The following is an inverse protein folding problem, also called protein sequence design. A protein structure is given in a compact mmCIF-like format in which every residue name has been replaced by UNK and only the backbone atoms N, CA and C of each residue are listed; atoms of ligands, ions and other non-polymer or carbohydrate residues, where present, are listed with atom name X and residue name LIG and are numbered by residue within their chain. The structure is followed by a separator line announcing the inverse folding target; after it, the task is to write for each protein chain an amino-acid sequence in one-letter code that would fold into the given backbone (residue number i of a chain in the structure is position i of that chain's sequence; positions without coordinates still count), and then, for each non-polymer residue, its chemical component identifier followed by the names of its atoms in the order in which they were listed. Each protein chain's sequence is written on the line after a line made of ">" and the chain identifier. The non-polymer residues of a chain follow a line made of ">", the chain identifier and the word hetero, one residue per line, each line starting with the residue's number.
data_IF_147159131168
#
_entry.id   IF_147159131168
#
_cell.length_a   1.000
_cell.length_b   1.000
_cell.length_c   1.000
_cell.angle_alpha   90.00
_cell.angle_beta   90.00
_cell.angle_gamma   90.00
#
_symmetry.space_group_name_H-M   'P 1'
#
loop_
_entity.id
_entity.type
_entity.pdbx_description
1 polymer ?
#
# COMPACT_ATOMS: atom_id res chain seq x y z
N UNK A 1 59.57 32.00 -20.80
CA UNK A 1 58.76 32.23 -22.07
C UNK A 1 57.88 31.28 -22.30
N UNK A 2 57.07 30.78 -21.46
CA UNK A 2 56.23 29.78 -22.15
C UNK A 2 54.44 30.19 -22.98
N UNK A 3 54.54 30.44 -24.03
CA UNK A 3 53.49 30.47 -24.82
C UNK A 3 52.30 29.47 -24.66
N UNK A 4 50.84 30.27 -23.72
CA UNK A 4 49.91 29.62 -23.86
C UNK A 4 49.10 29.81 -25.61
N UNK A 5 48.74 28.55 -26.26
CA UNK A 5 47.81 28.26 -26.91
C UNK A 5 46.55 28.26 -26.05
N UNK A 6 45.66 28.75 -26.99
CA UNK A 6 44.12 28.98 -26.73
C UNK A 6 43.30 28.09 -27.22
N UNK A 7 42.50 26.37 -26.98
CA UNK A 7 41.60 26.21 -27.86
C UNK A 7 40.40 27.32 -29.01
N UNK A 8 40.44 26.73 -29.80
CA UNK A 8 39.13 27.02 -30.57
C UNK A 8 37.84 26.28 -30.80
N UNK A 9 36.61 27.62 -30.17
CA UNK A 9 35.26 26.82 -29.89
C UNK A 9 34.90 26.56 -31.30
N UNK A 10 34.27 25.23 -31.60
CA UNK A 10 33.68 24.94 -32.45
C UNK A 10 32.08 24.94 -32.59
N UNK A 11 31.27 26.05 -33.39
CA UNK A 11 30.10 26.14 -32.84
C UNK A 11 29.20 25.03 -33.59
N UNK A 12 28.56 24.43 -33.47
CA UNK A 12 27.49 23.24 -33.54
C UNK A 12 26.25 23.86 -34.18
N UNK A 13 26.01 24.14 -35.07
CA UNK A 13 24.41 24.63 -35.42
C UNK A 13 23.24 23.59 -35.30
N UNK A 14 22.30 23.63 -34.36
CA UNK A 14 21.08 23.18 -34.64
C UNK A 14 20.62 23.62 -36.07
N UNK A 15 19.78 21.94 -36.15
CA UNK A 15 19.00 22.11 -37.31
C UNK A 15 18.21 21.47 -36.79
N UNK A 16 16.59 21.87 -36.74
CA UNK A 16 15.47 21.77 -36.19
C UNK A 16 14.44 21.08 -37.38
N UNK A 17 14.60 19.68 -37.93
CA UNK A 17 13.34 19.31 -38.33
C UNK A 17 12.38 18.67 -37.55
N UNK A 18 11.36 19.43 -38.81
CA UNK A 18 9.94 19.55 -38.32
C UNK A 18 9.30 18.87 -38.87
N UNK A 19 8.44 17.62 -38.18
CA UNK A 19 7.83 16.69 -38.69
C UNK A 19 6.43 16.53 -38.38
N UNK A 20 5.84 16.78 -39.61
CA UNK A 20 4.61 17.30 -39.64
C UNK A 20 4.05 15.48 -39.31
N UNK A 21 3.03 15.56 -38.08
CA UNK A 21 2.75 14.26 -38.08
C UNK A 21 0.87 14.38 -39.01
N UNK A 22 0.28 13.88 -39.84
CA UNK A 22 -1.04 14.26 -40.23
C UNK A 22 -1.86 13.14 -39.71
N UNK A 23 -2.90 13.20 -39.19
CA UNK A 23 -3.83 13.15 -38.09
C UNK A 23 -4.99 12.47 -39.04
N UNK A 24 -5.43 10.80 -39.30
CA UNK A 24 -6.24 10.10 -40.12
C UNK A 24 -7.43 10.83 -39.65
N UNK A 25 -8.56 11.27 -40.41
CA UNK A 25 -9.59 11.58 -40.62
C UNK A 25 -10.54 10.13 -40.36
N UNK A 26 -11.30 9.94 -39.05
CA UNK A 26 -12.22 8.91 -39.50
C UNK A 26 -13.72 9.42 -39.44
N UNK A 27 -14.21 8.85 -40.71
CA UNK A 27 -15.85 9.59 -41.21
C UNK A 27 -16.44 8.40 -40.47
N UNK A 28 -17.25 9.57 -39.28
CA UNK A 28 -18.45 9.05 -38.69
C UNK A 28 -19.73 8.42 -39.77
N UNK A 29 -19.47 7.07 -39.64
CA UNK A 29 -20.87 6.26 -40.20
C UNK A 29 -22.24 6.21 -39.45
N UNK A 30 -23.15 6.74 -39.84
CA UNK A 30 -24.34 6.98 -39.07
C UNK A 30 -25.03 5.49 -39.63
N UNK A 31 -24.68 4.77 -38.65
CA UNK A 31 -25.49 2.78 -38.21
C UNK A 31 -26.68 3.34 -37.75
N UNK A 32 -27.63 3.69 -38.18
CA UNK A 32 -28.90 2.99 -36.96
C UNK A 32 -29.08 1.36 -36.92
N UNK A 33 -28.92 0.53 -36.08
CA UNK A 33 -29.58 -0.53 -35.74
C UNK A 33 -30.71 -0.44 -34.57
N UNK A 34 -31.33 -0.39 -35.01
CA UNK A 34 -32.93 -1.33 -34.42
C UNK A 34 -32.36 -2.35 -33.28
N UNK A 35 -32.73 -2.04 -31.88
CA UNK A 35 -32.54 -3.16 -30.92
C UNK A 35 -34.06 -3.94 -30.97
N UNK A 36 -33.51 -5.08 -30.53
CA UNK A 36 -34.88 -5.85 -30.67
C UNK A 36 -35.53 -5.90 -28.87
N UNK A 37 -36.93 -5.27 -28.64
CA UNK A 37 -37.10 -5.15 -26.97
C UNK A 37 -37.35 -6.24 -26.46
N UNK A 38 -36.28 -6.59 -25.60
CA UNK A 38 -36.57 -7.97 -24.95
C UNK A 38 -37.65 -7.64 -24.02
N UNK A 39 -38.77 -8.37 -23.85
CA UNK A 39 -40.01 -8.06 -22.54
C UNK A 39 -39.05 -9.40 -21.84
N UNK A 40 -38.49 -8.95 -20.45
CA UNK A 40 -38.60 -9.80 -19.45
C UNK A 40 -39.86 -10.09 -18.51
N UNK A 41 -40.38 -11.68 -18.65
CA UNK A 41 -41.03 -12.09 -17.94
C UNK A 41 -40.78 -11.53 -16.42
N UNK A 42 -42.05 -11.13 -15.59
CA UNK A 42 -42.37 -10.66 -14.22
C UNK A 42 -42.63 -11.94 -13.46
N UNK A 43 -41.67 -11.77 -12.67
CA UNK A 43 -41.32 -12.81 -11.24
C UNK A 43 -42.65 -12.60 -10.79
N UNK A 44 -43.03 -13.53 -9.34
CA UNK A 44 -43.86 -13.40 -8.53
C UNK A 44 -43.04 -12.94 -7.14
N UNK A 45 -44.27 -11.74 -6.94
CA UNK A 45 -43.46 -11.18 -5.94
C UNK A 45 -43.67 -12.26 -4.41
N UNK A 46 -42.56 -12.61 -4.01
CA UNK A 46 -42.54 -13.39 -2.82
C UNK A 46 -42.03 -12.38 -1.39
N UNK A 47 -43.54 -12.08 -0.70
CA UNK A 47 -43.53 -11.61 0.41
C UNK A 47 -42.87 -12.12 1.72
N UNK A 48 -41.57 -11.88 1.75
CA UNK A 48 -40.61 -12.12 2.77
C UNK A 48 -40.94 -11.59 4.04
N UNK A 49 -41.54 -12.46 5.30
CA UNK A 49 -41.68 -11.52 6.23
C UNK A 49 -40.20 -10.94 6.92
N UNK A 50 -40.56 -9.11 6.57
CA UNK A 50 -39.42 -8.48 7.53
C UNK A 50 -38.85 -8.58 9.12
N UNK A 51 -38.54 -9.38 9.07
CA UNK A 51 -38.20 -9.23 10.99
C UNK A 51 -36.89 -8.41 10.90
N UNK A 52 -37.56 -7.16 11.62
CA UNK A 52 -36.44 -5.98 11.98
C UNK A 52 -35.48 -6.44 13.25
N UNK A 53 -34.65 -7.20 12.63
CA UNK A 53 -33.76 -7.28 13.80
C UNK A 53 -32.94 -6.06 13.74
N UNK A 54 -33.16 -5.33 14.85
CA UNK A 54 -31.89 -4.23 15.14
C UNK A 54 -30.72 -4.93 15.38
N UNK A 55 -30.03 -4.72 14.36
CA UNK A 55 -28.47 -5.17 14.89
C UNK A 55 -27.82 -4.05 15.14
N UNK A 56 -27.61 -3.54 16.28
CA UNK A 56 -26.83 -2.63 17.16
C UNK A 56 -25.47 -2.63 16.51
N UNK A 57 -25.19 -1.38 16.02
CA UNK A 57 -23.78 -1.20 15.45
C UNK A 57 -22.93 -1.36 17.00
N UNK A 58 -21.77 -2.27 17.18
CA UNK A 58 -21.38 -1.96 17.96
C UNK A 58 -20.66 -0.75 18.77
N UNK A 59 -20.99 -0.46 19.91
CA UNK A 59 -21.07 0.74 20.71
C UNK A 59 -19.62 1.37 20.09
N UNK A 60 -20.06 2.06 19.18
CA UNK A 60 -18.73 3.81 18.79
C UNK A 60 -18.47 4.26 20.24
N UNK A 61 -17.35 3.97 20.75
CA UNK A 61 -16.82 4.85 22.27
C UNK A 61 -17.02 6.18 22.32
N UNK A 62 -18.01 6.33 23.46
CA UNK A 62 -18.20 8.46 23.29
C UNK A 62 -17.14 9.06 22.58
N UNK A 63 -16.99 9.99 22.06
CA UNK A 63 -16.34 10.57 21.70
C UNK A 63 -15.38 11.85 22.54
N UNK A 64 -14.67 10.98 23.27
CA UNK A 64 -13.37 11.72 24.04
C UNK A 64 -12.72 12.45 23.25
N UNK A 65 -12.63 12.38 21.84
CA UNK A 65 -10.92 12.10 20.65
C UNK A 65 -10.47 11.74 20.59
N UNK A 66 -10.92 10.36 21.30
CA UNK A 66 -9.91 8.94 21.56
C UNK A 66 -10.36 7.73 20.84
N UNK A 67 -9.70 7.06 20.15
CA UNK A 67 -10.39 5.87 19.50
C UNK A 67 -8.69 4.46 20.12
N UNK A 68 -9.60 3.45 20.38
CA UNK A 68 -8.75 2.32 20.78
C UNK A 68 -9.25 1.25 19.91
N UNK A 69 -9.10 0.46 18.81
CA UNK A 69 -9.85 -0.75 18.25
C UNK A 69 -9.21 -2.00 19.08
N UNK A 70 -10.32 -2.60 19.29
CA UNK A 70 -9.30 -4.23 20.14
C UNK A 70 -8.97 -5.09 19.13
N UNK A 71 -7.50 -5.03 19.51
CA UNK A 71 -6.67 -5.52 18.31
C UNK A 71 -5.75 -6.68 18.80
N UNK A 72 -5.37 -7.34 18.42
CA UNK A 72 -4.46 -8.65 18.66
C UNK A 72 -2.80 -8.08 18.76
N UNK A 73 -1.81 -8.21 19.84
CA UNK A 73 -0.75 -8.17 19.71
C UNK A 73 -0.06 -8.94 19.48
N UNK A 74 0.13 -9.49 17.81
CA UNK A 74 0.85 -10.25 17.41
C UNK A 74 2.21 -9.67 16.59
N UNK A 75 3.31 -10.66 16.95
CA UNK A 75 4.49 -10.62 16.42
C UNK A 75 4.47 -11.13 15.20
N UNK A 76 5.63 -11.04 13.86
CA UNK A 76 5.94 -11.56 12.82
C UNK A 76 6.62 -12.55 12.88
N UNK A 77 6.57 -13.72 11.90
CA UNK A 77 7.26 -15.11 12.52
C UNK A 77 7.89 -15.52 11.48
N UNK A 78 8.28 -14.74 10.27
CA UNK A 78 9.41 -14.99 9.56
C UNK A 78 10.13 -13.32 9.56
N UNK A 79 11.40 -13.34 8.96
CA UNK A 79 12.19 -12.16 9.12
C UNK A 79 11.46 -10.97 8.50
N UNK A 80 11.16 -11.21 7.36
CA UNK A 80 10.48 -10.33 6.44
C UNK A 80 8.97 -10.24 5.92
N UNK A 81 8.14 -10.22 6.91
CA UNK A 81 6.89 -10.61 6.49
C UNK A 81 6.03 -9.76 7.59
N UNK A 82 6.41 -8.32 7.82
CA UNK A 82 5.70 -7.56 8.77
C UNK A 82 4.12 -7.38 7.74
N UNK A 83 3.70 -7.25 6.68
CA UNK A 83 2.81 -6.46 6.09
C UNK A 83 2.19 -8.13 6.18
N UNK A 84 2.09 -9.00 6.31
CA UNK A 84 1.41 -10.43 6.12
C UNK A 84 0.80 -10.31 7.62
N UNK A 85 1.94 -9.89 8.51
CA UNK A 85 1.23 -10.06 10.18
C UNK A 85 0.43 -8.72 10.48
N UNK A 86 0.95 -7.27 9.93
CA UNK A 86 0.13 -6.49 10.04
C UNK A 86 -1.72 -6.52 9.38
N UNK A 87 -1.47 -7.35 8.20
CA UNK A 87 -2.77 -7.58 7.42
C UNK A 87 -3.64 -8.51 8.40
N UNK A 88 -2.54 -9.37 9.15
CA UNK A 88 -3.69 -10.60 10.10
C UNK A 88 -3.84 -9.84 11.17
N UNK A 89 -3.40 -8.83 11.80
CA UNK A 89 -3.94 -7.75 12.87
C UNK A 89 -5.07 -7.19 12.23
N UNK A 90 -5.27 -6.11 11.41
CA UNK A 90 -5.87 -5.69 10.46
C UNK A 90 -7.54 -6.51 10.22
N UNK A 91 -7.15 -7.87 9.22
CA UNK A 91 -8.42 -8.20 9.66
C UNK A 91 -9.23 -9.03 10.81
N UNK A 92 -8.12 -9.49 11.96
CA UNK A 92 -8.41 -9.88 13.02
C UNK A 92 -9.42 -8.53 13.76
N UNK A 93 -8.97 -7.62 13.24
CA UNK A 93 -10.35 -6.01 14.12
C UNK A 93 -11.23 -6.57 13.41
N UNK A 94 -11.54 -6.71 11.87
CA UNK A 94 -13.11 -6.98 11.50
C UNK A 94 -13.81 -8.46 11.52
N UNK A 95 -12.95 -9.02 12.80
CA UNK A 95 -13.44 -11.23 13.48
C UNK A 95 -13.27 -11.75 11.78
N UNK A 96 -12.24 -11.18 10.74
CA UNK A 96 -11.69 -12.42 10.15
C UNK A 96 -10.47 -12.51 10.59
N UNK A 97 -10.16 -14.33 11.09
CA UNK A 97 -9.22 -14.92 11.84
C UNK A 97 -8.85 -15.32 10.27
N UNK A 98 -7.14 -15.13 9.86
CA UNK A 98 -6.32 -15.79 9.00
C UNK A 98 -4.73 -15.60 9.59
N UNK A 99 -4.21 -17.03 9.72
CA UNK A 99 -3.49 -16.38 9.73
C UNK A 99 -1.83 -16.07 8.77
N UNK A 100 -0.88 -15.28 9.24
CA UNK A 100 -0.24 -14.43 8.96
C UNK A 100 0.80 -15.41 7.36
N UNK A 101 1.34 -16.74 8.14
CA UNK A 101 1.71 -17.65 6.85
C UNK A 101 0.94 -17.79 6.09
N UNK A 102 -0.38 -18.38 5.89
CA UNK A 102 -1.89 -18.45 5.04
C UNK A 102 -1.63 -17.00 4.13
N UNK A 103 -1.53 -15.66 4.40
CA UNK A 103 -1.57 -14.53 3.86
C UNK A 103 -0.50 -14.39 3.46
N UNK A 104 0.83 -14.70 3.61
CA UNK A 104 2.41 -14.77 3.28
C UNK A 104 1.84 -15.65 1.85
N UNK A 105 1.40 -16.81 1.78
CA UNK A 105 1.19 -18.09 0.75
C UNK A 105 0.27 -17.41 0.17
N UNK A 106 -0.30 -16.66 0.21
CA UNK A 106 -1.16 -16.03 -0.89
C UNK A 106 -0.41 -14.98 -1.81
N UNK A 107 0.12 -14.36 -1.42
CA UNK A 107 0.82 -13.29 -2.54
C UNK A 107 1.43 -14.09 -3.30
N UNK A 108 1.98 -13.05 -4.18
CA UNK A 108 2.84 -13.52 -5.83
C UNK A 108 4.11 -12.99 -5.00
N UNK A 109 5.45 -13.94 -5.72
CA UNK A 109 6.18 -13.77 -5.35
C UNK A 109 7.43 -13.33 -6.27
N UNK A 110 8.51 -12.71 -6.36
CA UNK A 110 9.17 -12.59 -7.28
C UNK A 110 10.53 -12.91 -6.08
N UNK A 111 11.40 -14.43 -6.26
CA UNK A 111 12.35 -14.44 -5.76
C UNK A 111 14.01 -14.47 -6.49
N UNK A 112 14.31 -13.50 -7.91
CA UNK A 112 14.82 -13.58 -8.62
C UNK A 112 16.00 -12.35 -7.78
N UNK A 113 17.11 -12.74 -7.77
CA UNK A 113 18.61 -12.02 -6.84
C UNK A 113 18.18 -10.44 -7.29
N UNK A 114 18.58 -9.60 -7.03
CA UNK A 114 18.76 -8.20 -7.07
C UNK A 114 20.04 -8.16 -8.53
N UNK A 115 20.05 -7.24 -9.60
CA UNK A 115 21.38 -6.18 -9.99
C UNK A 115 22.02 -5.39 -8.44
N UNK A 116 22.81 -5.31 -8.78
CA UNK A 116 23.94 -4.53 -7.73
C UNK A 116 24.09 -3.51 -8.57
N UNK A 117 24.04 -2.21 -8.50
CA UNK A 117 24.76 -0.97 -9.01
C UNK A 117 26.01 -0.78 -8.37
N UNK A 118 26.71 0.41 -8.96
CA UNK A 118 27.91 0.60 -8.24
C UNK A 118 28.50 1.15 -7.09
N UNK A 119 26.90 1.50 -6.38
CA UNK A 119 26.69 2.07 -4.50
C UNK A 119 27.04 0.97 -4.10
N UNK A 120 26.29 -0.51 -4.69
CA UNK A 120 26.37 -1.55 -3.54
C UNK A 120 24.83 -1.55 -3.08
N UNK A 121 24.38 -0.92 -3.68
CA UNK A 121 22.36 -1.37 -3.84
C UNK A 121 21.76 -1.58 -5.05
N UNK A 122 20.53 -2.36 -4.76
CA UNK A 122 19.62 -2.20 -6.36
C UNK A 122 19.67 -1.03 -7.46
N UNK A 123 20.23 -1.62 -8.37
CA UNK A 123 20.01 -0.81 -9.23
C UNK A 123 18.44 -1.44 -10.52
N UNK A 124 18.41 -2.64 -10.11
CA UNK A 124 17.31 -3.25 -10.78
C UNK A 124 16.74 -5.06 -9.68
N UNK A 125 15.69 -4.82 -9.72
CA UNK A 125 15.12 -5.85 -9.19
C UNK A 125 13.61 -5.98 -9.04
N UNK A 126 13.06 -7.40 -8.17
CA UNK A 126 11.37 -7.12 -8.13
C UNK A 126 10.21 -5.75 -8.34
N UNK A 127 8.97 -6.14 -8.70
CA UNK A 127 8.11 -5.21 -8.01
C UNK A 127 7.25 -5.29 -7.16
N UNK A 128 7.23 -4.78 -5.64
CA UNK A 128 6.95 -4.76 -4.36
C UNK A 128 5.72 -4.47 -4.70
N UNK A 129 5.13 -3.83 -5.76
CA UNK A 129 3.76 -3.45 -6.21
C UNK A 129 2.75 -4.87 -6.64
N UNK A 130 3.49 -5.54 -7.24
CA UNK A 130 3.15 -6.64 -7.64
C UNK A 130 3.19 -8.05 -7.15
N UNK A 131 4.68 -8.44 -6.26
CA UNK A 131 4.74 -9.46 -6.03
C UNK A 131 5.73 -9.52 -4.62
N UNK A 132 6.23 -10.12 -3.56
CA UNK A 132 6.58 -10.21 -2.82
C UNK A 132 8.18 -10.39 -2.73
N UNK A 133 9.13 -9.60 -2.95
CA UNK A 133 10.35 -9.10 -3.44
C UNK A 133 11.62 -9.98 -2.79
N UNK A 134 11.94 -11.05 -3.59
CA UNK A 134 13.08 -11.53 -2.26
C UNK A 134 12.85 -12.88 -1.33
N UNK A 135 13.70 -13.53 -0.89
CA UNK A 135 13.24 -13.74 0.40
C UNK A 135 12.70 -13.72 2.09
N UNK A 136 12.03 -14.44 1.82
CA UNK A 136 11.07 -13.61 3.37
C UNK A 136 12.07 -14.21 4.52
N UNK A 137 12.82 -15.06 4.47
CA UNK A 137 14.04 -14.78 5.62
C UNK A 137 15.08 -14.88 5.87
N UNK A 138 15.48 -13.37 4.18
CA UNK A 138 16.21 -13.14 3.64
C UNK A 138 16.77 -11.62 4.85
N UNK A 139 17.66 -11.51 4.58
CA UNK A 139 18.44 -9.88 5.04
C UNK A 139 18.00 -8.62 4.12
N UNK A 140 17.41 -7.25 4.93
CA UNK A 140 17.06 -6.60 3.97
C UNK A 140 18.16 -5.63 4.19
N UNK A 141 19.31 -5.38 4.65
CA UNK A 141 21.02 -4.87 4.38
C UNK A 141 21.31 -5.40 3.11
N UNK A 142 21.37 -6.36 3.34
CA UNK A 142 21.97 -7.35 2.07
C UNK A 142 21.33 -8.07 0.68
N UNK A 143 19.77 -7.50 0.67
CA UNK A 143 19.32 -7.35 -0.48
C UNK A 143 19.29 -8.68 -0.92
N UNK A 144 18.74 -9.58 0.00
CA UNK A 144 18.36 -11.28 0.09
C UNK A 144 17.13 -11.40 -0.08
N UNK A 145 16.05 -10.15 0.37
CA UNK A 145 14.77 -10.34 0.62
C UNK A 145 14.50 -8.79 1.24
N UNK A 146 13.14 -8.52 0.62
CA UNK A 146 12.65 -6.75 1.01
C UNK A 146 11.28 -7.10 1.41
N UNK A 147 10.38 -7.19 0.58
CA UNK A 147 8.86 -7.40 1.06
C UNK A 147 7.90 -7.17 -0.11
N UNK A 148 6.67 -6.54 0.37
CA UNK A 148 5.82 -6.34 -0.58
C UNK A 148 4.96 -4.40 -0.38
N UNK A 149 4.51 -3.92 -1.53
CA UNK A 149 3.52 -2.91 -0.91
C UNK A 149 2.22 -2.99 -1.19
N UNK A 150 1.07 -2.23 -1.12
CA UNK A 150 -0.09 -2.23 -0.76
C UNK A 150 -1.04 -3.26 -1.82
N UNK A 151 -0.65 -3.22 -3.10
CA UNK A 151 -1.70 -3.53 -3.77
C UNK A 151 -1.86 -5.41 -3.86
N UNK A 152 -0.71 -5.92 -3.81
CA UNK A 152 -0.72 -7.36 -3.63
C UNK A 152 -1.50 -7.61 -2.29
N UNK A 153 -1.21 -6.89 -1.28
CA UNK A 153 -1.89 -6.95 0.51
C UNK A 153 -3.37 -6.23 0.09
N UNK A 154 -3.74 -5.48 -0.90
CA UNK A 154 -5.76 -5.56 -0.91
C UNK A 154 -6.41 -6.83 -1.53
N UNK A 155 -5.72 -6.96 -2.57
CA UNK A 155 -5.62 -8.10 -3.17
C UNK A 155 -5.86 -9.56 -1.61
N UNK A 156 -4.93 -9.48 -0.74
CA UNK A 156 -4.65 -10.80 -0.03
C UNK A 156 -6.30 -10.09 1.04
N UNK A 157 -6.44 -9.28 0.96
CA UNK A 157 -7.48 -8.63 2.18
C UNK A 157 -8.78 -9.14 1.69
N UNK A 158 -9.03 -8.87 0.23
CA UNK A 158 -10.32 -9.21 -0.45
C UNK A 158 -10.79 -10.60 -0.59
N UNK A 159 -9.33 -11.54 -0.62
CA UNK A 159 -9.39 -12.96 -0.87
C UNK A 159 -9.90 -13.35 0.49
N UNK A 160 -9.89 -12.67 1.25
CA UNK A 160 -10.12 -13.01 3.02
C UNK A 160 -11.54 -12.79 3.52
N UNK A 161 -12.18 -11.98 2.39
CA UNK A 161 -13.36 -11.44 2.76
C UNK A 161 -13.71 -10.17 3.48
N UNK A 162 -12.32 -9.48 3.48
CA UNK A 162 -12.50 -7.88 3.92
C UNK A 162 -13.16 -6.81 2.50
N UNK A 163 -13.31 -5.86 3.13
CA UNK A 163 -13.54 -5.10 1.82
C UNK A 163 -11.89 -3.94 2.19
N UNK A 164 -10.95 -3.91 0.97
CA UNK A 164 -9.65 -2.88 1.16
C UNK A 164 -9.39 -2.36 0.59
N UNK A 165 -9.01 -0.72 0.66
CA UNK A 165 -8.50 0.34 -0.25
C UNK A 165 -7.05 0.77 -0.17
N UNK A 166 -6.47 0.56 -0.91
CA UNK A 166 -5.03 0.85 -0.88
C UNK A 166 -4.87 1.94 -2.05
N UNK A 167 -4.17 2.89 -1.43
CA UNK A 167 -3.02 3.99 -2.36
C UNK A 167 -2.37 4.58 -1.73
N UNK A 168 -1.37 5.36 -1.97
CA UNK A 168 -0.16 6.55 -1.42
C UNK A 168 -0.85 8.14 -1.00
N UNK A 169 -0.16 8.46 -0.32
CA UNK A 169 -0.98 9.80 0.14
C UNK A 169 -2.18 9.82 1.01
N UNK A 170 -1.96 8.63 1.77
CA UNK A 170 -2.68 8.66 3.41
C UNK A 170 -2.34 10.22 4.17
N UNK A 171 -3.10 10.44 4.57
CA UNK A 171 -2.52 11.75 6.13
C UNK A 171 -3.37 10.75 7.36
N UNK A 172 -2.79 11.75 8.66
CA UNK A 172 -3.10 11.20 9.39
C UNK A 172 -4.73 10.96 9.79
N UNK A 173 -5.45 12.68 9.32
CA UNK A 173 -6.49 12.67 9.59
C UNK A 173 -7.88 11.53 8.95
N UNK A 174 -6.89 11.18 7.82
CA UNK A 174 -7.73 9.75 7.10
C UNK A 174 -7.91 8.69 7.51
N UNK A 175 -6.10 8.26 8.61
CA UNK A 175 -6.58 7.48 9.11
C UNK A 175 -7.37 7.33 10.68
N UNK A 176 -7.45 8.50 11.17
CA UNK A 176 -7.99 8.48 11.95
C UNK A 176 -9.61 8.49 11.84
N UNK A 177 -10.17 8.59 10.72
CA UNK A 177 -11.71 8.55 10.20
C UNK A 177 -11.95 7.46 9.85
N UNK A 178 -10.69 6.34 9.40
CA UNK A 178 -11.25 5.10 9.69
C UNK A 178 -10.79 4.42 10.58
N UNK A 179 -10.05 4.19 11.72
CA UNK A 179 -10.35 4.07 13.19
C UNK A 179 -11.85 4.38 13.52
N UNK A 180 -12.63 5.64 13.09
CA UNK A 180 -13.29 6.35 14.10
C UNK A 180 -14.75 5.08 13.51
N UNK A 181 -14.30 4.45 12.30
CA UNK A 181 -15.97 3.51 11.78
C UNK A 181 -15.61 2.44 11.99
N UNK A 182 -14.12 2.13 13.12
CA UNK A 182 -14.02 0.91 13.19
C UNK A 182 -12.64 0.05 12.48
N UNK A 183 -11.97 0.70 11.74
CA UNK A 183 -11.30 0.06 10.78
C UNK A 183 -10.17 0.38 10.91
N UNK A 184 -8.96 -1.08 10.76
CA UNK A 184 -7.66 -0.83 11.14
C UNK A 184 -7.23 -0.32 9.65
N UNK A 185 -5.74 0.67 9.86
CA UNK A 185 -5.22 0.88 8.63
C UNK A 185 -3.73 0.42 8.93
N UNK A 186 -3.07 -0.34 7.57
CA UNK A 186 -2.01 -0.82 7.57
C UNK A 186 -1.13 0.41 7.04
N UNK A 187 0.23 0.75 7.38
CA UNK A 187 0.85 2.11 7.19
C UNK A 187 2.06 1.30 6.55
N UNK A 188 2.97 1.93 5.73
CA UNK A 188 4.40 1.81 5.03
C UNK A 188 4.97 3.13 6.00
N UNK A 189 6.15 2.13 6.67
CA UNK A 189 6.71 3.56 7.33
C UNK A 189 8.53 2.79 7.59
N UNK A 190 9.37 3.09 8.35
CA UNK A 190 10.65 2.14 8.67
C UNK A 190 10.82 1.94 9.84
N UNK A 191 11.20 0.80 10.33
CA UNK A 191 11.09 0.18 11.58
C UNK A 191 11.94 0.72 12.47
N UNK A 192 12.40 1.70 12.39
CA UNK A 192 12.95 2.86 13.31
C UNK A 192 12.25 4.35 13.32
N UNK A 193 11.01 4.55 13.05
CA UNK A 193 10.29 5.17 12.77
C UNK A 193 10.11 6.70 12.54
N UNK A 194 11.19 6.50 11.25
CA UNK A 194 11.83 8.56 11.18
C UNK A 194 11.67 8.17 9.62
N UNK A 195 11.35 9.45 9.38
CA UNK A 195 11.69 10.04 7.71
C UNK A 195 12.63 9.82 7.29
N UNK A 196 12.70 8.62 6.03
CA UNK A 196 14.23 8.54 5.33
C UNK A 196 13.71 9.04 4.13
N UNK A 197 15.04 9.26 2.60
CA UNK A 197 14.70 9.83 1.70
C UNK A 197 14.70 8.79 1.04
N UNK A 198 13.94 8.15 -0.04
CA UNK A 198 13.77 6.88 0.07
C UNK A 198 15.10 6.85 -1.77
N UNK A 199 15.45 5.39 -1.26
CA UNK A 199 16.15 5.07 -3.14
C UNK A 199 15.54 4.86 -3.70
N UNK A 200 16.00 4.30 -4.97
CA UNK A 200 14.80 3.84 -6.30
C UNK A 200 16.08 2.73 -6.74
N UNK A 201 15.60 1.57 -7.12
CA UNK A 201 15.52 0.44 -8.30
C UNK A 201 14.80 0.88 -9.07
N UNK A 202 15.49 0.08 -10.60
CA UNK A 202 13.81 -0.40 -11.26
C UNK A 202 13.51 -1.44 -11.76
N UNK A 203 12.57 -1.92 -11.14
CA UNK A 203 11.75 -3.21 -11.60
C UNK A 203 12.11 -3.77 -12.66
N UNK A 204 11.76 -5.13 -12.97
CA UNK A 204 11.98 -5.61 -14.18
C UNK A 204 11.36 -5.41 -15.40
N UNK A 205 9.55 -4.55 -14.78
CA UNK A 205 9.29 -4.12 -16.28
C UNK A 205 9.29 -2.82 -16.28
N UNK A 206 10.78 -1.97 -15.49
CA UNK A 206 11.00 -0.95 -16.00
C UNK A 206 10.42 0.33 -15.18
N UNK A 207 9.67 -0.34 -14.16
CA UNK A 207 8.80 0.82 -13.11
C UNK A 207 9.94 1.41 -11.94
N UNK A 208 9.88 2.38 -11.46
CA UNK A 208 10.71 2.95 -11.02
C UNK A 208 10.59 2.78 -9.36
N UNK A 209 11.01 1.76 -8.81
CA UNK A 209 10.40 1.67 -7.38
C UNK A 209 11.14 2.77 -6.35
N UNK A 210 10.34 3.16 -4.99
CA UNK A 210 11.11 3.85 -4.14
C UNK A 210 11.21 2.73 -3.41
N UNK A 211 12.23 3.04 -2.03
CA UNK A 211 12.54 1.99 -1.36
C UNK A 211 13.81 2.66 -0.30
N UNK A 212 13.57 2.19 0.94
CA UNK A 212 14.66 2.22 2.11
C UNK A 212 14.74 1.16 3.17
N UNK A 213 16.01 1.02 3.49
CA UNK A 213 16.30 0.23 4.23
C UNK A 213 15.43 -0.15 5.87
N UNK A 214 15.50 -0.94 5.89
CA UNK A 214 14.07 -1.16 7.68
C UNK A 214 12.93 -0.69 7.18
N UNK A 215 12.33 -0.81 5.44
CA UNK A 215 10.77 -0.92 5.10
C UNK A 215 10.29 -1.77 6.05
N UNK A 216 8.82 -1.42 6.60
CA UNK A 216 8.36 -1.69 7.72
C UNK A 216 6.75 -1.81 7.31
N UNK A 217 5.84 -2.70 7.41
CA UNK A 217 4.51 -2.05 7.79
C UNK A 217 3.63 -2.44 9.36
N UNK A 218 2.98 -1.84 9.66
CA UNK A 218 2.19 -1.34 11.01
C UNK A 218 0.84 -1.46 10.94
N UNK A 219 0.00 -2.16 11.47
CA UNK A 219 -1.75 -1.90 11.67
C UNK A 219 -1.29 -0.28 12.92
N UNK A 220 -2.00 0.60 12.17
CA UNK A 220 -2.78 1.27 12.92
C UNK A 220 -4.22 0.91 14.26
N UNK A 221 -4.16 0.67 14.79
CA UNK A 221 -5.52 0.29 15.89
C UNK A 221 -6.33 1.60 16.86
N UNK A 222 -5.23 2.97 16.99
CA UNK A 222 -6.35 3.56 17.66
C UNK A 222 -5.29 5.34 17.24
N UNK A 223 -6.19 6.29 18.17
CA UNK A 223 -5.56 7.82 18.23
C UNK A 223 -6.05 8.25 19.44
N UNK A 224 -5.50 9.23 19.81
CA UNK A 224 -6.24 10.40 20.88
C UNK A 224 -5.55 11.60 20.31
N UNK A 225 -6.78 12.71 20.12
CA UNK A 225 -6.75 13.66 19.59
C UNK A 225 -5.95 14.98 21.14
N UNK A 226 -6.31 14.29 21.90
CA UNK A 226 -6.23 15.30 23.51
C UNK A 226 -4.28 15.00 23.50
N UNK A 227 -4.11 13.74 23.25
CA UNK A 227 -2.88 13.66 23.50
C UNK A 227 -1.80 13.86 22.55
N UNK A 228 -2.79 13.95 21.32
CA UNK A 228 -2.21 14.41 19.90
C UNK A 228 -1.21 13.02 19.44
N UNK A 229 -1.65 11.59 20.15
CA UNK A 229 -0.66 10.29 19.57
C UNK A 229 -1.74 9.28 18.70
N UNK A 230 -0.71 8.25 18.09
CA UNK A 230 -1.17 7.42 17.07
C UNK A 230 -0.67 6.37 17.66
N UNK A 231 -2.01 5.13 17.96
CA UNK A 231 -1.26 4.13 19.02
C UNK A 231 -1.12 2.90 17.62
N UNK A 232 -0.76 1.98 17.37
CA UNK A 232 -0.04 1.02 16.43
C UNK A 232 0.41 -0.44 16.92
N UNK A 233 0.60 -1.67 16.63
CA UNK A 233 1.00 -2.78 16.77
C UNK A 233 2.41 -2.91 15.86
N UNK A 234 3.49 -2.84 16.87
CA UNK A 234 4.66 -3.12 16.17
C UNK A 234 4.77 -4.39 16.05
N UNK A 235 4.67 -5.18 14.60
CA UNK A 235 4.83 -6.84 14.84
C UNK A 235 5.95 -7.09 14.27
N UNK A 236 7.03 -6.21 14.34
CA UNK A 236 8.47 -6.74 14.37
C UNK A 236 9.06 -7.29 15.87
N UNK A 237 8.58 -6.44 16.67
CA UNK A 237 8.73 -7.20 18.01
C UNK A 237 7.56 -7.55 19.00
N UNK A 238 5.91 -7.80 18.34
CA UNK A 238 5.10 -7.84 18.82
C UNK A 238 4.42 -7.24 19.95
N UNK A 239 4.46 -5.97 19.63
CA UNK A 239 4.31 -4.80 21.06
C UNK A 239 3.10 -3.66 20.14
N UNK A 240 2.35 -3.20 21.75
CA UNK A 240 1.55 -2.13 21.29
C UNK A 240 2.71 -0.58 21.08
N UNK A 241 3.00 0.07 20.17
CA UNK A 241 3.30 1.56 20.56
C UNK A 241 2.63 2.51 20.45
N UNK A 242 3.09 3.64 20.81
CA UNK A 242 2.53 4.81 20.69
C UNK A 242 3.38 6.20 20.59
N UNK A 243 3.43 6.96 19.23
CA UNK A 243 3.82 8.06 18.42
C UNK A 243 3.42 9.31 18.58
N UNK A 244 3.52 10.51 18.74
CA UNK A 244 2.76 11.85 18.68
C UNK A 244 2.69 11.70 17.29
N UNK A 245 1.25 12.56 16.70
CA UNK A 245 0.84 12.38 15.52
C UNK A 245 1.85 12.99 14.31
N UNK A 246 3.00 13.82 14.96
CA UNK A 246 3.79 14.71 14.36
C UNK A 246 4.94 13.78 13.66
N UNK A 247 5.25 12.68 14.59
CA UNK A 247 6.32 11.91 14.88
C UNK A 247 5.74 10.88 13.40
N UNK A 248 4.90 9.98 13.72
CA UNK A 248 4.02 9.31 12.68
C UNK A 248 3.53 9.88 11.66
N UNK A 249 2.91 11.15 11.29
CA UNK A 249 3.39 11.70 10.17
C UNK A 249 4.69 11.82 9.45
N UNK A 250 5.89 12.23 9.86
CA UNK A 250 6.55 12.03 9.33
C UNK A 250 7.16 10.84 9.24
N UNK A 251 7.27 9.72 9.79
CA UNK A 251 7.43 8.63 9.21
C UNK A 251 7.08 7.93 8.25
N UNK A 252 5.77 7.80 7.63
CA UNK A 252 4.46 7.82 7.02
C UNK A 252 5.63 8.38 5.34
N UNK A 253 6.19 9.60 5.08
CA UNK A 253 6.37 10.49 4.63
C UNK A 253 7.76 9.60 3.65
N UNK A 254 8.37 8.25 4.36
CA UNK A 254 9.37 7.61 3.67
C UNK A 254 8.58 6.85 2.57
N UNK A 255 7.78 6.12 2.55
CA UNK A 255 7.02 5.92 1.43
C UNK A 255 5.31 6.72 0.86
N UNK A 256 5.46 8.15 0.88
CA UNK A 256 4.38 8.89 0.55
C UNK A 256 3.50 8.73 1.00
N UNK A 257 3.33 8.04 2.37
CA UNK A 257 1.89 8.17 2.83
C UNK A 257 0.61 6.52 2.42
N UNK A 258 1.27 5.56 2.03
CA UNK A 258 1.34 4.45 1.41
C UNK A 258 0.62 3.43 2.63
N UNK A 259 -0.66 3.18 2.48
CA UNK A 259 -1.22 2.44 3.43
C UNK A 259 -2.29 1.99 2.44
N UNK A 260 -3.14 0.95 3.45
CA UNK A 260 -4.33 0.14 3.18
C UNK A 260 -5.28 0.53 4.16
N UNK A 261 -6.74 0.81 4.33
CA UNK A 261 -7.85 0.59 5.18
C UNK A 261 -8.54 -1.07 4.64
N UNK A 262 -8.74 -1.52 5.65
CA UNK A 262 -9.36 -2.96 6.09
C UNK A 262 -10.74 -2.67 6.56
N UNK A 263 -12.05 -3.27 6.27
CA UNK A 263 -13.26 -3.51 6.45
C UNK A 263 -13.81 -4.56 6.73
N UNK A 264 -14.86 -4.76 7.31
CA UNK A 264 -15.84 -5.95 7.15
C UNK A 264 -17.08 -6.04 6.21
N UNK A 265 -17.00 -6.82 5.49
CA UNK A 265 -18.06 -6.78 4.56
C UNK A 265 -19.49 -7.07 5.03
N UNK A 266 -20.49 -5.98 4.80
CA UNK A 266 -21.79 -6.35 5.89
C UNK A 266 -22.61 -7.18 5.16
#
# INVERSE_FOLDING_TARGET
>A
MIRLRRPAVAAIGLLTLAAAVALPLWTLADGTTSHPTVTLPTLPTTTVPTTSGTVSPSTAATDNGAVLLKAPIIKQDLALDCESAALQVALAVQNIDVPQDQIYASLPQDARPPVIGSYGYPSKWGDPFKDFVGDVNGYEPSFTGYGVYYPPIVTAAERYGAIANGHTGWSVAQIESQLHLGNSVVIWLTSDFKPHVPQYWTAWDGVRVPWAIGEHAVPVIGYDTIKDTITFVDVLYGVERTLSTEAFAAAMTTFGGMGISVSATF
#
